data_IF_478228422145
#
_entry.id   IF_478228422145
#
_cell.length_a   1.000
_cell.length_b   1.000
_cell.length_c   1.000
_cell.angle_alpha   90.00
_cell.angle_beta   90.00
_cell.angle_gamma   90.00
#
_symmetry.space_group_name_H-M   'P 1'
#
loop_
_entity.id
_entity.type
_entity.pdbx_description
1 polymer ?
#
# COMPACT_ATOMS: atom_id res chain seq x y z
N UNK A 1 34.94 -8.55 62.60
CA UNK A 1 35.33 -7.18 62.06
C UNK A 1 34.20 -7.53 60.59
N UNK A 2 32.84 -7.19 59.56
CA UNK A 2 32.09 -6.24 60.42
C UNK A 2 31.55 -5.74 59.04
N UNK A 3 30.71 -6.14 58.63
CA UNK A 3 29.32 -5.43 57.52
C UNK A 3 29.95 -4.38 56.65
N UNK A 4 28.66 -4.80 55.19
CA UNK A 4 27.88 -4.26 54.20
C UNK A 4 27.06 -5.00 53.80
N UNK A 5 26.14 -5.06 54.00
CA UNK A 5 25.12 -5.27 52.47
C UNK A 5 24.94 -4.09 52.10
N UNK A 6 25.19 -3.78 50.78
CA UNK A 6 24.13 -2.97 49.86
C UNK A 6 23.29 -3.57 49.02
N UNK A 7 22.15 -3.65 49.85
CA UNK A 7 20.73 -3.88 49.36
C UNK A 7 20.55 -3.80 47.49
N UNK A 8 19.96 -4.17 46.70
CA UNK A 8 18.67 -4.18 46.08
C UNK A 8 18.60 -2.96 45.14
N UNK A 9 18.95 -3.37 43.55
CA UNK A 9 18.08 -2.87 42.50
C UNK A 9 17.74 -3.96 41.64
N UNK A 10 17.47 -4.97 41.43
CA UNK A 10 17.12 -5.95 40.45
C UNK A 10 15.27 -5.32 40.01
N UNK A 11 15.85 -4.09 39.21
CA UNK A 11 14.41 -4.16 38.80
C UNK A 11 13.69 -5.22 37.88
N UNK A 12 12.81 -5.78 39.28
CA UNK A 12 11.58 -6.97 38.79
C UNK A 12 10.67 -6.27 37.71
N UNK A 13 11.25 -6.63 36.71
CA UNK A 13 10.07 -6.49 35.50
C UNK A 13 9.12 -6.77 35.82
N UNK A 14 7.83 -6.03 35.99
CA UNK A 14 6.41 -6.61 36.42
C UNK A 14 6.11 -7.51 35.25
N UNK A 15 5.58 -8.88 35.39
CA UNK A 15 4.71 -9.81 34.29
C UNK A 15 3.76 -9.21 33.18
N UNK A 16 3.20 -8.04 34.21
CA UNK A 16 2.06 -7.12 33.57
C UNK A 16 2.49 -6.59 32.01
N UNK A 17 3.50 -5.75 32.24
CA UNK A 17 4.44 -5.04 31.22
C UNK A 17 4.31 -5.72 29.96
N UNK A 18 4.50 -7.10 30.08
CA UNK A 18 5.22 -8.13 28.69
C UNK A 18 3.79 -8.01 28.51
N UNK A 19 2.63 -8.00 28.89
CA UNK A 19 1.20 -8.92 28.09
C UNK A 19 0.12 -7.12 27.03
N UNK A 20 1.14 -5.71 28.06
CA UNK A 20 0.64 -4.72 27.47
C UNK A 20 1.18 -4.00 25.73
N UNK A 21 2.41 -4.71 25.84
CA UNK A 21 2.82 -4.32 24.75
C UNK A 21 3.19 -4.84 23.61
N UNK A 22 2.40 -6.04 23.37
CA UNK A 22 1.89 -6.62 22.04
C UNK A 22 0.81 -6.11 21.30
N UNK A 23 -0.16 -5.21 22.24
CA UNK A 23 -1.23 -4.86 21.56
C UNK A 23 -1.16 -3.77 20.67
N UNK A 24 -0.15 -2.73 20.73
CA UNK A 24 -0.11 -1.69 20.20
C UNK A 24 0.91 -1.82 18.72
N UNK A 25 0.95 -2.85 17.99
CA UNK A 25 1.73 -3.04 16.98
C UNK A 25 1.17 -3.17 16.05
N UNK A 26 -0.60 -3.52 15.69
CA UNK A 26 -1.16 -4.25 14.24
C UNK A 26 -1.96 -2.88 14.19
N UNK A 27 -1.62 -1.91 14.64
CA UNK A 27 -2.63 -0.82 14.09
C UNK A 27 -2.22 0.28 12.56
N UNK A 28 -1.21 -0.90 12.36
CA UNK A 28 -0.74 0.24 10.62
C UNK A 28 -0.24 -0.78 9.58
N UNK A 29 -1.68 -1.37 9.63
CA UNK A 29 -1.74 -1.99 8.18
C UNK A 29 -2.70 -0.99 7.32
N UNK A 30 -2.74 0.06 7.37
CA UNK A 30 -3.18 0.60 5.96
C UNK A 30 -2.15 0.77 5.00
N UNK A 31 -1.83 0.03 4.39
CA UNK A 31 -1.06 0.27 2.82
C UNK A 31 -1.83 0.72 2.33
N UNK A 32 -2.50 1.20 2.12
CA UNK A 32 -3.75 2.19 0.85
C UNK A 32 -2.28 2.77 0.29
N UNK A 33 -2.15 2.05 -1.13
CA UNK A 33 -1.50 2.67 -2.29
C UNK A 33 -1.09 3.93 -1.92
N UNK A 34 -0.12 5.28 -2.32
CA UNK A 34 -0.55 6.71 -2.67
C UNK A 34 -1.06 6.01 -4.22
N UNK A 35 -2.16 6.38 -4.31
CA UNK A 35 -1.98 6.28 -6.20
C UNK A 35 -1.30 7.17 -6.23
N UNK A 36 -0.63 6.70 -7.05
CA UNK A 36 0.89 7.61 -7.80
C UNK A 36 0.00 8.12 -9.22
N UNK A 37 -0.83 8.98 -8.35
CA UNK A 37 -1.77 10.13 -8.80
C UNK A 37 -1.44 11.47 -10.38
N UNK A 38 -1.80 10.84 -11.16
CA UNK A 38 -1.90 11.56 -12.14
C UNK A 38 -2.63 12.66 -12.04
N UNK A 39 -2.20 13.92 -12.16
CA UNK A 39 -3.25 15.39 -12.01
C UNK A 39 -4.41 14.64 -12.89
N UNK A 40 -5.51 14.65 -12.54
CA UNK A 40 -6.75 14.84 -13.54
C UNK A 40 -7.59 13.40 -13.40
N UNK A 41 -6.60 12.15 -12.86
CA UNK A 41 -6.90 10.83 -13.03
C UNK A 41 -8.03 10.49 -11.86
N UNK A 42 -9.36 10.30 -12.20
CA UNK A 42 -9.86 9.69 -11.42
C UNK A 42 -9.64 8.46 -10.84
N UNK A 43 -9.65 8.23 -9.76
CA UNK A 43 -9.55 6.77 -8.48
C UNK A 43 -11.02 5.90 -8.39
N UNK A 44 -11.80 5.80 -9.69
CA UNK A 44 -12.62 5.59 -9.93
C UNK A 44 -12.85 3.78 -10.27
N UNK A 45 -11.52 4.06 -11.08
CA UNK A 45 -11.34 2.42 -11.91
C UNK A 45 -11.14 1.35 -10.86
N UNK A 46 -11.76 -0.13 -10.81
CA UNK A 46 -11.68 -1.50 -9.81
C UNK A 46 -10.35 -1.56 -10.02
N UNK A 47 -9.80 -2.47 -8.80
CA UNK A 47 -8.29 -3.01 -8.80
C UNK A 47 -8.34 -3.56 -9.75
N UNK A 48 -6.60 -3.59 -9.80
CA UNK A 48 -6.15 -4.21 -10.76
C UNK A 48 -5.81 -5.51 -10.05
N UNK A 49 -6.26 -7.11 -10.74
CA UNK A 49 -6.39 -8.72 -10.75
C UNK A 49 -5.45 -9.35 -11.54
N UNK A 50 -4.97 -8.29 -12.75
CA UNK A 50 -4.25 -9.78 -13.13
C UNK A 50 -3.57 -8.76 -14.59
N UNK A 51 -2.48 -8.68 -14.92
CA UNK A 51 -1.62 -7.87 -15.85
C UNK A 51 -1.47 -7.62 -16.55
N UNK A 52 -1.99 -6.31 -17.22
CA UNK A 52 -2.42 -6.10 -18.40
C UNK A 52 -2.90 -4.50 -18.99
N UNK A 53 -3.01 -3.98 -19.89
CA UNK A 53 -3.68 -2.83 -20.11
C UNK A 53 -5.49 -2.81 -20.03
N UNK A 54 -6.26 -2.09 -19.28
CA UNK A 54 -7.20 -1.96 -19.14
C UNK A 54 -7.96 -0.38 -19.16
N UNK A 55 -9.25 -1.10 -20.28
CA UNK A 55 -9.61 0.76 -20.36
C UNK A 55 -10.27 1.24 -18.89
N UNK A 56 -10.45 2.55 -19.10
CA UNK A 56 -10.62 3.11 -17.38
C UNK A 56 -12.32 3.43 -17.54
N UNK A 57 -13.13 3.76 -16.53
CA UNK A 57 -14.35 3.82 -16.57
C UNK A 57 -14.20 5.50 -16.95
N UNK A 58 -13.32 6.00 -17.23
CA UNK A 58 -13.32 8.09 -17.17
C UNK A 58 -12.80 8.46 -18.89
N UNK A 59 -13.40 8.57 -19.93
CA UNK A 59 -13.62 8.87 -20.78
C UNK A 59 -11.87 9.39 -20.96
N UNK A 60 -11.42 9.00 -22.46
CA UNK A 60 -9.64 9.56 -22.25
C UNK A 60 -8.30 8.59 -21.75
N UNK A 61 -8.86 7.75 -21.02
CA UNK A 61 -7.84 7.34 -19.91
C UNK A 61 -7.74 5.73 -20.16
N UNK A 62 -6.93 5.09 -19.50
CA UNK A 62 -7.16 3.89 -19.80
C UNK A 62 -5.50 3.49 -18.54
N UNK A 63 -5.56 2.22 -17.95
CA UNK A 63 -4.36 2.12 -16.96
C UNK A 63 -3.84 0.66 -17.47
N UNK A 64 -2.63 0.97 -16.69
CA UNK A 64 -1.82 -0.74 -17.34
C UNK A 64 -1.42 -0.96 -15.51
N UNK A 65 -2.12 -2.75 -15.23
CA UNK A 65 -1.16 -3.22 -14.11
C UNK A 65 -0.50 -3.88 -14.26
N UNK A 66 0.64 -3.71 -12.92
CA UNK A 66 1.85 -4.77 -13.33
C UNK A 66 2.06 -4.95 -11.97
N UNK A 67 2.14 -6.37 -11.39
CA UNK A 67 2.76 -6.83 -10.47
C UNK A 67 3.83 -6.44 -9.62
N UNK A 68 3.98 -5.89 -8.15
CA UNK A 68 5.18 -6.00 -7.50
C UNK A 68 5.82 -6.66 -7.12
N UNK A 69 6.64 -7.71 -7.11
CA UNK A 69 7.21 -8.64 -6.34
C UNK A 69 7.77 -8.06 -4.89
N UNK A 70 8.61 -7.34 -5.18
CA UNK A 70 9.27 -6.60 -3.95
C UNK A 70 8.50 -5.72 -2.65
N UNK A 71 6.86 -5.96 -3.29
CA UNK A 71 5.93 -5.21 -2.17
C UNK A 71 4.80 -5.86 -2.23
N UNK A 72 4.95 -7.12 -2.89
CA UNK A 72 3.73 -8.29 -2.72
C UNK A 72 2.69 -7.48 -3.27
N UNK A 73 2.57 -6.80 -4.53
CA UNK A 73 1.10 -6.08 -4.40
C UNK A 73 1.12 -5.50 -5.83
N UNK A 74 0.06 -5.12 -6.47
CA UNK A 74 -0.84 -4.74 -7.74
C UNK A 74 -0.57 -3.17 -7.80
N UNK A 75 0.71 -2.80 -9.02
CA UNK A 75 0.39 -1.34 -9.29
C UNK A 75 -0.38 -0.81 -10.25
N UNK A 76 -0.82 -0.02 -10.49
CA UNK A 76 -1.69 0.92 -11.41
C UNK A 76 -1.20 2.14 -11.61
N UNK A 77 -0.61 1.98 -12.86
CA UNK A 77 -0.22 3.35 -13.97
C UNK A 77 -1.45 3.53 -14.75
N UNK A 78 -2.08 4.95 -14.54
CA UNK A 78 -3.37 5.22 -15.54
C UNK A 78 -2.34 6.21 -16.17
N UNK A 79 -2.96 6.34 -17.62
CA UNK A 79 -2.41 7.00 -19.03
C UNK A 79 -3.68 7.32 -19.20
N UNK A 80 -3.28 8.84 -20.04
CA UNK A 80 -4.24 9.63 -21.24
C UNK A 80 -4.06 9.31 -22.36
N UNK A 81 -4.79 9.11 -22.96
CA UNK A 81 -5.07 8.80 -24.39
C UNK A 81 -5.01 10.15 -25.08
N UNK A 82 -4.64 10.58 -26.49
CA UNK A 82 -4.69 11.67 -27.26
C UNK A 82 -5.64 12.17 -26.83
N UNK A 83 -6.15 13.12 -27.47
CA UNK A 83 -7.41 14.33 -27.28
C UNK A 83 -8.19 13.50 -28.57
N UNK A 84 -9.41 13.04 -27.62
CA UNK A 84 -10.47 12.64 -28.42
C UNK A 84 -10.37 11.38 -28.96
N UNK A 85 -9.30 10.40 -28.35
CA UNK A 85 -9.17 9.05 -28.89
C UNK A 85 -9.72 8.43 -27.17
N UNK A 86 -10.02 7.17 -27.52
CA UNK A 86 -10.35 6.34 -26.68
C UNK A 86 -9.54 4.97 -26.65
N UNK A 87 -9.47 4.00 -25.81
CA UNK A 87 -8.66 2.86 -25.34
C UNK A 87 -9.46 2.01 -25.75
N UNK A 88 -8.87 0.80 -26.84
CA UNK A 88 -9.63 -0.14 -27.22
C UNK A 88 -8.57 -1.29 -26.43
N UNK A 89 -9.62 -2.15 -25.52
CA UNK A 89 -8.66 -3.34 -24.69
C UNK A 89 -8.54 -4.48 -26.30
N UNK A 90 -9.09 -4.54 -27.61
CA UNK A 90 -9.05 -5.23 -28.22
C UNK A 90 -7.65 -5.25 -29.02
N UNK A 91 -7.39 -4.00 -29.52
CA UNK A 91 -6.11 -3.53 -30.24
C UNK A 91 -5.14 -3.11 -29.07
N UNK A 92 -5.38 -2.76 -28.17
CA UNK A 92 -4.16 -2.30 -27.20
C UNK A 92 -4.01 -1.03 -27.25
N UNK A 93 -4.63 -0.01 -28.11
CA UNK A 93 -4.18 0.90 -28.67
C UNK A 93 -5.45 1.99 -28.09
N UNK A 94 -5.03 3.50 -27.96
CA UNK A 94 -5.54 4.55 -28.29
C UNK A 94 -6.26 4.75 -29.66
N UNK A 95 -7.66 5.33 -30.09
CA UNK A 95 -8.31 5.10 -31.32
C UNK A 95 -9.15 6.01 -31.37
#
# INVERSE_FOLDING_TARGET
MGYSLKKKLMRTVPKALLAAGVAVLLAACTSSPEPIGVEGYPDLDPPCTSAGYFKSVSPGWYYRCVYNSSINRWIRYPRQCPAGQEFNPATNRCE
#
